data_IF_917083630884
#
_entry.id   IF_917083630884
#
_cell.length_a   1.000
_cell.length_b   1.000
_cell.length_c   1.000
_cell.angle_alpha   90.00
_cell.angle_beta   90.00
_cell.angle_gamma   90.00
#
_symmetry.space_group_name_H-M   'P 1'
#
loop_
_entity.id
_entity.type
_entity.pdbx_description
1 polymer ?
#
# COMPACT_ATOMS: atom_id res chain seq x y z
N UNK A 1 12.15 -29.86 51.99
CA UNK A 1 11.19 -28.65 51.64
C UNK A 1 11.12 -28.79 49.95
N UNK A 2 10.00 -28.21 49.57
CA UNK A 2 9.53 -28.43 48.25
C UNK A 2 10.65 -26.72 47.74
N UNK A 3 11.00 -27.96 46.18
CA UNK A 3 11.92 -26.48 45.74
C UNK A 3 11.01 -25.58 45.54
N UNK A 4 11.11 -24.43 45.29
CA UNK A 4 10.10 -23.09 44.99
C UNK A 4 11.18 -23.21 43.55
N UNK A 5 10.50 -22.86 42.35
CA UNK A 5 10.79 -22.99 41.46
C UNK A 5 10.98 -21.61 40.99
N UNK A 6 10.22 -20.38 41.72
CA UNK A 6 10.49 -18.85 41.78
C UNK A 6 11.71 -18.66 42.19
N UNK A 7 12.05 -19.13 42.95
CA UNK A 7 13.72 -18.69 43.35
C UNK A 7 15.06 -19.87 43.07
N UNK A 8 14.66 -20.43 41.68
CA UNK A 8 15.94 -21.41 40.53
C UNK A 8 16.41 -19.53 39.80
N UNK A 9 17.79 -19.16 40.21
CA UNK A 9 18.43 -18.60 39.23
C UNK A 9 18.29 -19.03 37.59
N UNK A 10 18.45 -18.11 36.71
CA UNK A 10 18.50 -18.41 35.34
C UNK A 10 19.57 -19.08 35.17
N UNK A 11 20.36 -20.10 34.42
CA UNK A 11 21.24 -20.99 33.96
C UNK A 11 22.00 -19.98 32.92
N UNK A 12 23.63 -19.95 32.90
CA UNK A 12 24.25 -18.59 32.40
C UNK A 12 23.76 -19.00 31.08
N UNK A 13 23.39 -20.00 30.24
CA UNK A 13 23.26 -20.18 28.76
C UNK A 13 21.88 -19.95 28.55
N UNK A 14 20.80 -19.71 29.29
CA UNK A 14 19.65 -19.51 29.26
C UNK A 14 19.11 -18.43 28.52
N UNK A 15 20.03 -17.23 28.64
CA UNK A 15 19.78 -15.62 27.80
C UNK A 15 20.74 -15.33 26.54
N UNK A 16 20.64 -15.13 25.69
CA UNK A 16 21.36 -14.56 24.55
C UNK A 16 21.02 -13.10 24.58
N UNK A 17 21.96 -12.16 24.81
CA UNK A 17 22.28 -10.99 24.81
C UNK A 17 22.14 -11.15 23.33
N UNK A 18 21.35 -10.55 22.34
CA UNK A 18 21.25 -9.77 21.09
C UNK A 18 22.02 -8.85 21.03
N UNK A 19 23.02 -8.80 20.57
CA UNK A 19 24.01 -7.96 20.13
C UNK A 19 23.55 -6.83 19.51
N UNK A 20 23.66 -5.34 19.74
CA UNK A 20 23.71 -4.51 18.88
C UNK A 20 22.53 -4.61 18.48
N UNK A 21 21.23 -3.74 18.78
CA UNK A 21 20.06 -3.28 17.92
C UNK A 21 20.65 -1.82 17.17
N UNK A 22 21.22 -2.10 16.40
CA UNK A 22 21.55 -1.41 15.71
C UNK A 22 19.95 -0.86 14.57
N UNK A 23 19.47 0.36 15.63
CA UNK A 23 18.12 0.65 14.73
C UNK A 23 18.53 1.81 13.92
N UNK A 24 18.71 1.34 12.34
CA UNK A 24 18.79 2.02 11.26
C UNK A 24 17.46 3.02 11.58
N UNK A 25 17.87 4.09 11.35
CA UNK A 25 16.95 5.43 11.23
C UNK A 25 17.36 5.92 9.91
N UNK A 26 15.90 6.69 9.35
CA UNK A 26 15.88 7.18 8.56
C UNK A 26 15.35 8.66 8.78
N UNK A 27 15.95 9.75 9.43
CA UNK A 27 15.69 10.80 10.10
C UNK A 27 15.67 10.55 11.62
N UNK A 28 14.30 10.76 11.83
CA UNK A 28 14.06 10.50 13.34
C UNK A 28 13.10 9.10 13.29
N UNK A 29 12.86 8.27 12.32
CA UNK A 29 11.55 7.42 11.82
C UNK A 29 12.25 6.12 12.10
N UNK A 30 12.03 4.88 12.71
CA UNK A 30 12.70 3.88 12.76
C UNK A 30 12.51 2.95 11.51
N UNK A 31 13.78 2.04 11.45
CA UNK A 31 13.19 0.82 10.56
C UNK A 31 12.73 -0.42 10.97
N UNK A 32 11.54 -0.74 11.18
CA UNK A 32 11.00 -1.84 12.15
C UNK A 32 11.29 -2.97 11.20
N UNK A 33 11.53 -3.26 10.15
CA UNK A 33 11.59 -4.43 9.40
C UNK A 33 12.18 -3.97 7.82
N UNK A 34 13.28 -4.75 7.40
CA UNK A 34 14.36 -5.04 6.29
C UNK A 34 15.57 -3.90 6.37
N UNK A 35 16.57 -3.69 5.27
CA UNK A 35 17.89 -3.24 5.10
C UNK A 35 16.98 -2.02 4.55
N UNK A 36 17.35 -0.75 5.27
CA UNK A 36 17.00 0.14 4.37
C UNK A 36 18.30 0.97 3.35
N UNK A 37 19.29 0.26 4.17
CA UNK A 37 20.67 0.73 2.98
C UNK A 37 21.40 -0.24 1.64
N UNK A 38 20.32 -1.43 2.11
CA UNK A 38 20.37 -2.21 0.65
C UNK A 38 19.51 -1.99 -0.43
N UNK A 39 18.73 -0.75 -0.18
CA UNK A 39 17.82 -0.52 -0.88
C UNK A 39 18.65 0.35 -2.45
N UNK A 40 18.16 0.13 -3.16
CA UNK A 40 18.58 1.68 -4.18
C UNK A 40 18.64 2.86 -4.36
N UNK A 41 19.56 3.84 -4.60
CA UNK A 41 19.18 5.25 -4.06
C UNK A 41 17.91 6.28 -4.51
N UNK A 42 17.32 5.55 -5.54
CA UNK A 42 15.75 6.08 -6.00
C UNK A 42 14.71 5.18 -4.97
N UNK A 43 14.51 4.23 -4.70
CA UNK A 43 13.90 3.45 -3.64
C UNK A 43 13.94 4.47 -2.19
N UNK A 44 15.44 4.63 -1.75
CA UNK A 44 15.76 5.13 -0.56
C UNK A 44 15.16 6.59 -0.68
N UNK A 45 15.39 6.99 -1.95
CA UNK A 45 14.34 8.54 -1.44
C UNK A 45 13.53 8.96 -1.29
N UNK A 46 12.53 8.20 -2.50
CA UNK A 46 11.08 7.64 -2.57
C UNK A 46 10.44 7.52 -0.96
N UNK A 47 10.86 6.68 -0.23
CA UNK A 47 11.06 6.03 0.82
C UNK A 47 10.82 7.25 1.88
N UNK A 48 12.22 8.49 1.71
CA UNK A 48 12.37 9.13 2.75
C UNK A 48 11.70 10.73 2.60
N UNK A 49 11.40 11.25 1.42
CA UNK A 49 10.98 11.88 1.15
C UNK A 49 9.15 11.43 1.28
N UNK A 50 8.51 10.20 1.59
CA UNK A 50 7.27 10.10 1.98
C UNK A 50 7.03 9.92 3.25
N UNK A 51 7.99 9.13 3.96
CA UNK A 51 8.08 9.28 5.20
C UNK A 51 8.18 10.49 6.05
N UNK A 52 9.12 11.72 5.76
CA UNK A 52 8.97 13.02 6.40
C UNK A 52 7.71 13.60 5.87
N UNK A 53 6.79 13.37 4.86
CA UNK A 53 5.36 13.80 4.54
C UNK A 53 4.68 13.34 5.60
N UNK A 54 4.52 12.05 5.72
CA UNK A 54 3.55 11.15 6.28
C UNK A 54 3.53 11.05 7.54
N UNK A 55 4.45 11.07 7.95
CA UNK A 55 5.25 11.05 9.59
C UNK A 55 4.61 9.43 9.76
N UNK A 56 4.81 8.08 9.85
CA UNK A 56 4.82 6.77 10.31
C UNK A 56 5.22 6.75 11.57
N UNK A 57 5.24 5.54 12.08
CA UNK A 57 5.74 4.91 12.98
C UNK A 57 6.77 4.61 13.24
N UNK A 58 7.15 3.81 11.74
CA UNK A 58 8.16 3.62 11.50
C UNK A 58 7.87 3.07 10.06
N UNK A 59 8.83 2.36 9.54
CA UNK A 59 8.91 1.58 8.30
C UNK A 59 9.50 0.29 8.33
N UNK A 60 8.59 -0.35 7.41
CA UNK A 60 8.63 -1.94 7.51
C UNK A 60 8.80 -2.37 5.82
N UNK A 61 9.94 -2.66 5.19
CA UNK A 61 9.90 -3.15 4.14
C UNK A 61 9.53 -4.36 3.93
N UNK A 62 8.92 -4.83 2.91
CA UNK A 62 7.90 -6.11 2.73
C UNK A 62 8.81 -7.09 2.24
N UNK A 63 9.15 -8.20 2.84
CA UNK A 63 10.16 -9.08 1.52
C UNK A 63 8.89 -9.87 1.21
N UNK A 64 7.43 -10.34 1.38
CA UNK A 64 7.05 -11.23 0.70
C UNK A 64 7.03 -12.56 0.83
N UNK A 65 7.74 -12.89 2.28
CA UNK A 65 7.64 -14.30 2.70
C UNK A 65 6.69 -15.02 3.03
N UNK A 66 6.50 -16.00 3.60
CA UNK A 66 5.26 -16.68 4.12
C UNK A 66 5.03 -16.25 6.01
N UNK A 67 6.51 -16.12 6.23
CA UNK A 67 6.77 -15.42 7.43
C UNK A 67 5.75 -14.73 8.05
N UNK A 68 6.36 -13.43 7.08
CA UNK A 68 5.82 -12.20 7.02
C UNK A 68 4.06 -12.33 6.84
N UNK A 69 3.88 -13.00 5.74
CA UNK A 69 2.06 -13.04 5.62
C UNK A 69 1.05 -13.44 7.09
N UNK A 70 1.76 -14.70 7.65
CA UNK A 70 1.46 -15.31 8.63
C UNK A 70 1.52 -14.24 9.79
N UNK A 71 2.41 -13.75 9.78
CA UNK A 71 2.61 -12.34 11.33
C UNK A 71 1.48 -11.19 11.10
N UNK A 72 1.36 -10.90 9.77
CA UNK A 72 0.02 -9.82 9.35
C UNK A 72 -0.82 -10.39 9.83
N UNK A 73 -1.32 -11.49 8.95
CA UNK A 73 -2.55 -12.55 9.17
C UNK A 73 -2.95 -12.21 10.80
N UNK A 74 -1.85 -13.13 11.56
CA UNK A 74 -2.23 -13.08 13.02
C UNK A 74 -2.79 -11.83 13.98
N UNK A 75 -1.82 -10.87 13.48
CA UNK A 75 -1.96 -9.25 14.14
C UNK A 75 -3.69 -8.54 13.73
N UNK A 76 -3.85 -9.04 12.21
CA UNK A 76 -5.16 -8.81 11.93
C UNK A 76 -6.44 -9.42 12.65
N UNK A 77 -6.25 -10.68 12.47
CA UNK A 77 -7.24 -11.58 13.20
C UNK A 77 -7.36 -11.33 14.96
N UNK A 78 -5.86 -11.16 15.38
CA UNK A 78 -5.82 -10.32 16.78
C UNK A 78 -6.44 -9.10 16.68
N UNK A 79 -6.82 -8.22 16.31
CA UNK A 79 -7.38 -6.76 15.62
C UNK A 79 -8.42 -6.81 15.65
N UNK A 80 -9.06 -8.17 15.37
CA UNK A 80 -10.81 -8.42 14.75
C UNK A 80 -10.87 -7.47 13.23
N UNK A 81 -9.99 -7.63 12.46
CA UNK A 81 -10.37 -6.91 11.05
C UNK A 81 -10.14 -8.40 10.39
N UNK A 82 -9.97 -9.44 10.35
CA UNK A 82 -10.03 -10.59 9.70
C UNK A 82 -10.34 -11.37 11.08
N UNK A 83 -11.75 -12.84 10.25
CA UNK A 83 -11.86 -13.40 10.36
C UNK A 83 -11.93 -15.08 10.12
N UNK A 84 -11.01 -15.20 10.36
CA UNK A 84 -10.68 -16.72 10.02
C UNK A 84 -12.07 -17.64 9.36
N UNK A 85 -11.58 -17.93 8.38
CA UNK A 85 -13.37 -18.85 8.03
C UNK A 85 -13.18 -20.61 8.32
N UNK A 86 -13.55 -20.63 9.25
CA UNK A 86 -13.45 -22.45 9.84
C UNK A 86 -13.76 -23.20 8.92
N UNK A 87 -14.51 -23.21 7.74
CA UNK A 87 -15.06 -24.46 6.39
C UNK A 87 -13.92 -24.60 5.70
N UNK A 88 -12.80 -23.69 5.53
CA UNK A 88 -11.97 -23.55 4.56
C UNK A 88 -10.40 -23.19 5.10
N UNK A 89 -9.71 -23.84 4.22
CA UNK A 89 -7.73 -23.63 4.82
C UNK A 89 -7.40 -22.47 4.32
N UNK A 90 -6.61 -21.61 5.44
CA UNK A 90 -5.98 -20.52 4.80
C UNK A 90 -7.11 -19.54 4.11
N UNK A 91 -8.22 -19.14 4.80
CA UNK A 91 -9.28 -18.29 4.02
C UNK A 91 -9.49 -17.13 5.05
N UNK A 92 -10.08 -15.97 4.50
CA UNK A 92 -10.19 -15.20 5.94
C UNK A 92 -11.25 -14.13 5.80
N UNK A 93 -12.51 -13.42 6.16
CA UNK A 93 -13.60 -12.63 5.98
C UNK A 93 -12.97 -11.08 6.47
N UNK A 94 -13.10 -10.48 5.87
CA UNK A 94 -12.86 -8.70 6.06
C UNK A 94 -14.44 -8.28 5.76
N UNK A 95 -14.70 -7.46 6.94
CA UNK A 95 -15.98 -6.64 7.03
C UNK A 95 -15.44 -5.27 6.41
N UNK A 96 -15.53 -4.69 5.53
CA UNK A 96 -15.20 -2.96 5.60
C UNK A 96 -16.34 -2.42 6.31
N UNK A 97 -15.88 -0.88 6.02
CA UNK A 97 -17.12 0.21 6.59
C UNK A 97 -17.60 0.22 5.15
N UNK A 98 -19.48 0.38 5.45
CA UNK A 98 -20.20 0.44 4.36
C UNK A 98 -20.25 1.51 3.26
N UNK A 99 -19.60 2.64 3.63
CA UNK A 99 -19.01 3.74 3.01
C UNK A 99 -17.60 3.42 2.07
N UNK A 100 -16.95 2.42 2.79
CA UNK A 100 -15.61 2.14 1.75
C UNK A 100 -16.14 0.53 1.18
N UNK A 101 -16.71 0.20 0.11
CA UNK A 101 -17.26 -0.99 -0.20
C UNK A 101 -17.16 -1.02 -2.06
N UNK A 102 -16.26 0.39 -2.26
CA UNK A 102 -16.62 0.17 -3.92
C UNK A 102 -15.76 1.61 -4.65
N UNK A 103 -15.02 1.68 -5.66
CA UNK A 103 -14.56 2.42 -6.34
C UNK A 103 -15.42 3.39 -6.70
N UNK A 104 -14.88 4.79 -6.55
CA UNK A 104 -15.64 5.74 -6.50
C UNK A 104 -14.84 6.82 -7.73
N UNK A 105 -15.88 6.90 -8.56
CA UNK A 105 -15.53 7.21 -9.92
C UNK A 105 -15.56 8.75 -9.85
N UNK A 106 -16.45 9.49 -8.77
CA UNK A 106 -16.17 10.87 -9.20
C UNK A 106 -15.47 10.70 -8.28
N UNK A 107 -14.56 10.31 -7.44
CA UNK A 107 -13.08 10.84 -6.31
C UNK A 107 -11.98 10.29 -7.47
N UNK A 108 -11.99 10.00 -8.63
CA UNK A 108 -10.69 9.18 -9.24
C UNK A 108 -10.81 10.04 -10.16
N UNK A 109 -9.00 10.64 -10.43
CA UNK A 109 -9.10 11.86 -11.21
C UNK A 109 -7.42 11.63 -11.95
N UNK A 110 -7.14 11.75 -13.56
CA UNK A 110 -5.98 11.98 -14.12
C UNK A 110 -5.15 13.77 -13.97
N UNK A 111 -4.47 13.38 -13.68
CA UNK A 111 -3.53 14.87 -13.24
C UNK A 111 -2.50 15.17 -14.38
N UNK A 112 -3.08 15.98 -15.55
CA UNK A 112 -1.92 16.63 -16.54
C UNK A 112 -2.27 17.76 -16.55
N UNK A 113 -0.54 18.47 -16.81
CA UNK A 113 -0.82 19.87 -17.61
C UNK A 113 -1.42 20.64 -17.97
N UNK A 114 -2.50 19.96 -19.53
CA UNK A 114 -3.16 20.39 -19.61
C UNK A 114 -4.61 19.47 -19.74
N UNK A 115 -5.53 19.71 -19.60
CA UNK A 115 -7.05 19.14 -19.86
C UNK A 115 -7.31 18.24 -20.60
N UNK A 116 -6.98 18.37 -21.45
CA UNK A 116 -7.00 17.92 -23.01
C UNK A 116 -6.36 16.28 -23.15
N UNK A 117 -4.81 16.53 -22.48
CA UNK A 117 -4.21 15.09 -22.32
C UNK A 117 -5.06 14.55 -22.02
N UNK A 118 -5.61 14.53 -21.22
CA UNK A 118 -6.52 13.31 -20.34
C UNK A 118 -7.78 13.11 -20.26
N UNK A 119 -8.67 13.75 -20.68
CA UNK A 119 -9.94 13.75 -21.30
C UNK A 119 -10.17 14.36 -22.88
N UNK A 120 -11.16 13.62 -22.64
CA UNK A 120 -11.76 14.17 -24.59
C UNK A 120 -12.74 15.69 -24.41
N UNK A 121 -12.09 16.55 -25.47
CA UNK A 121 -13.51 17.80 -25.57
C UNK A 121 -14.88 17.40 -25.72
N UNK A 122 -15.84 18.09 -24.82
CA UNK A 122 -16.98 17.82 -24.64
C UNK A 122 -17.39 19.44 -24.18
N UNK A 123 -18.57 19.36 -25.18
CA UNK A 123 -19.58 20.68 -25.28
C UNK A 123 -19.51 20.87 -23.59
N UNK A 124 -19.90 22.29 -23.63
CA UNK A 124 -19.81 22.90 -21.70
C UNK A 124 -21.22 22.21 -21.11
N UNK A 125 -22.18 21.73 -21.47
CA UNK A 125 -23.60 20.83 -20.81
C UNK A 125 -22.86 19.82 -20.76
N UNK A 126 -21.87 19.44 -21.10
CA UNK A 126 -21.97 17.84 -21.15
C UNK A 126 -21.13 16.97 -20.70
N UNK A 127 -21.35 16.98 -19.36
CA UNK A 127 -20.29 16.36 -18.13
C UNK A 127 -19.58 15.04 -18.69
N UNK A 128 -18.35 14.62 -19.05
CA UNK A 128 -17.30 13.96 -19.51
C UNK A 128 -17.37 12.50 -18.62
N UNK A 129 -17.44 11.75 -19.27
CA UNK A 129 -17.96 10.13 -18.98
C UNK A 129 -16.61 8.92 -18.68
N UNK A 130 -15.64 9.87 -19.81
CA UNK A 130 -14.21 8.26 -20.25
C UNK A 130 -13.49 9.27 -18.98
N UNK A 131 -13.47 9.99 -18.51
CA UNK A 131 -12.03 10.05 -17.03
C UNK A 131 -12.60 11.69 -16.81
N UNK A 132 -12.08 11.93 -15.51
CA UNK A 132 -11.99 13.18 -14.75
C UNK A 132 -10.63 13.74 -14.67
N UNK A 133 -10.36 14.97 -15.14
CA UNK A 133 -9.08 15.94 -14.90
C UNK A 133 -9.01 16.64 -13.48
N UNK A 134 -8.17 16.54 -13.30
CA UNK A 134 -7.82 17.63 -11.63
C UNK A 134 -6.16 19.07 -12.27
N UNK A 135 -6.33 19.59 -12.17
CA UNK A 135 -5.12 20.70 -12.51
C UNK A 135 -3.90 20.58 -11.53
N UNK A 136 -3.03 20.64 -11.79
CA UNK A 136 -1.72 20.66 -11.07
C UNK A 136 -1.86 21.60 -9.51
N UNK A 137 -2.40 22.43 -9.65
CA UNK A 137 -2.58 23.62 -8.44
C UNK A 137 -3.78 22.70 -7.90
N UNK A 138 -4.80 22.51 -8.23
CA UNK A 138 -5.67 22.09 -7.45
C UNK A 138 -5.37 20.95 -6.85
N UNK A 139 -4.73 19.88 -7.97
CA UNK A 139 -3.92 18.71 -7.07
C UNK A 139 -2.84 18.81 -5.96
N UNK A 140 -2.42 20.13 -5.79
CA UNK A 140 -1.32 20.39 -5.22
C UNK A 140 -1.99 20.70 -3.52
N UNK A 141 -2.91 21.49 -3.89
CA UNK A 141 -3.97 21.65 -2.69
C UNK A 141 -4.98 20.37 -1.79
N UNK A 142 -4.90 19.29 -2.83
CA UNK A 142 -5.87 18.46 -2.44
C UNK A 142 -4.67 17.63 -1.85
N UNK A 143 -3.31 17.07 -2.12
CA UNK A 143 -2.16 16.51 -1.39
C UNK A 143 -2.07 17.36 -0.07
N UNK A 144 -1.86 18.08 0.37
CA UNK A 144 -0.99 19.64 1.44
C UNK A 144 -2.86 18.90 2.36
N UNK A 145 -3.70 19.01 1.75
CA UNK A 145 -4.92 19.24 2.76
C UNK A 145 -5.51 17.69 3.18
N UNK A 146 -4.47 16.33 3.19
CA UNK A 146 -4.47 14.80 3.27
C UNK A 146 -3.30 14.37 4.07
N UNK A 147 -1.65 14.36 3.04
CA UNK A 147 -1.13 13.67 3.08
C UNK A 147 -0.30 13.84 4.47
N UNK A 148 0.17 15.10 4.41
CA UNK A 148 0.98 15.63 6.00
C UNK A 148 0.45 15.07 7.08
N UNK A 149 1.66 14.08 7.57
CA UNK A 149 1.23 13.27 9.05
C UNK A 149 -0.01 12.59 8.81
N UNK A 150 -0.22 12.00 7.49
CA UNK A 150 -1.70 11.02 7.78
C UNK A 150 -1.48 9.61 8.36
N UNK A 151 -0.40 9.33 8.56
CA UNK A 151 0.10 8.25 9.21
C UNK A 151 0.48 8.40 10.72
N UNK A 152 0.32 9.74 11.07
CA UNK A 152 1.17 10.00 12.29
C UNK A 152 0.49 9.57 13.42
N UNK A 153 1.22 8.38 14.32
CA UNK A 153 0.19 8.16 15.55
C UNK A 153 1.29 9.16 16.75
N UNK A 154 0.37 10.38 17.67
CA UNK A 154 0.96 11.17 18.79
C UNK A 154 2.23 11.28 18.93
N UNK A 155 2.43 12.59 18.59
CA UNK A 155 4.15 13.38 18.79
C UNK A 155 3.19 14.27 19.64
N UNK A 156 2.61 13.54 21.36
CA UNK A 156 2.50 14.58 22.15
C UNK A 156 3.92 14.31 23.11
N UNK A 157 4.96 15.79 22.80
CA UNK A 157 5.85 15.78 23.82
C UNK A 157 5.54 15.45 24.95
N UNK A 158 6.44 14.39 25.39
CA UNK A 158 7.59 14.39 26.74
C UNK A 158 6.81 14.27 28.32
N UNK A 159 5.33 14.14 28.08
CA UNK A 159 4.63 14.02 29.23
C UNK A 159 4.05 12.89 30.03
N UNK A 160 3.15 12.01 29.00
CA UNK A 160 2.69 11.10 29.69
C UNK A 160 2.65 9.59 29.02
N UNK A 161 3.70 8.89 29.16
CA UNK A 161 3.64 7.27 28.65
C UNK A 161 2.52 6.21 29.73
N UNK A 162 1.46 6.63 29.42
CA UNK A 162 0.44 5.46 29.78
C UNK A 162 -0.17 5.27 28.55
N UNK A 163 0.15 3.80 28.33
CA UNK A 163 -0.53 2.70 27.41
C UNK A 163 -0.79 2.98 26.16
N UNK A 164 0.47 2.06 25.38
CA UNK A 164 0.09 1.27 23.88
C UNK A 164 -0.43 1.81 22.96
N UNK A 165 -0.73 3.25 22.98
CA UNK A 165 -1.55 3.26 21.20
C UNK A 165 -0.16 3.16 20.15
N UNK A 166 -0.25 1.72 19.65
CA UNK A 166 0.16 1.69 18.33
C UNK A 166 0.11 2.82 17.44
N UNK A 167 1.25 3.36 17.00
CA UNK A 167 1.28 3.83 15.66
C UNK A 167 1.46 3.25 14.74
N UNK A 168 0.83 3.67 13.25
CA UNK A 168 0.69 3.31 12.25
C UNK A 168 1.93 2.74 11.58
N UNK A 169 2.70 1.65 10.94
CA UNK A 169 4.19 1.72 10.18
C UNK A 169 3.40 1.93 8.67
N UNK A 170 4.47 2.44 7.95
CA UNK A 170 4.89 2.97 6.80
C UNK A 170 4.76 1.17 6.01
N UNK A 171 4.45 0.79 5.94
CA UNK A 171 4.40 -0.10 5.03
C UNK A 171 5.44 -0.20 3.16
N UNK A 172 6.32 -0.66 3.05
CA UNK A 172 7.30 -0.42 1.59
C UNK A 172 6.64 -1.62 1.01
N UNK A 173 6.12 -2.01 0.31
CA UNK A 173 6.04 -2.98 -1.20
C UNK A 173 6.37 -2.88 -2.34
N UNK A 174 7.16 -3.24 -2.53
CA UNK A 174 7.81 -3.72 -3.80
C UNK A 174 7.16 -4.91 -4.50
N UNK A 175 6.49 -4.50 -5.53
CA UNK A 175 5.66 -5.22 -6.61
C UNK A 175 5.90 -5.17 -8.28
N UNK A 176 5.95 -6.43 -8.87
CA UNK A 176 6.24 -6.88 -10.13
C UNK A 176 4.86 -6.87 -10.56
N UNK A 177 4.41 -6.30 -11.70
CA UNK A 177 3.43 -6.33 -12.77
C UNK A 177 3.62 -7.16 -13.65
N UNK A 178 3.70 -8.61 -13.75
CA UNK A 178 3.79 -9.56 -14.53
C UNK A 178 4.96 -9.93 -13.97
N UNK A 179 5.58 -11.40 -14.91
CA UNK A 179 6.54 -12.41 -13.99
C UNK A 179 8.11 -11.20 -13.66
N UNK A 180 8.47 -11.43 -12.73
CA UNK A 180 9.91 -10.82 -12.19
C UNK A 180 10.97 -11.13 -13.57
N UNK A 181 11.41 -10.18 -13.97
CA UNK A 181 12.49 -9.90 -14.92
C UNK A 181 11.87 -9.90 -16.39
N UNK A 182 10.05 -10.17 -16.46
CA UNK A 182 9.51 -10.70 -18.08
C UNK A 182 9.71 -8.87 -18.57
N UNK A 183 9.59 -9.20 -19.97
CA UNK A 183 10.25 -8.35 -20.97
C UNK A 183 9.14 -7.12 -20.83
N UNK A 184 7.71 -7.62 -20.66
CA UNK A 184 6.60 -6.76 -20.55
C UNK A 184 6.40 -6.55 -18.83
N UNK A 185 6.98 -6.84 -18.39
CA UNK A 185 6.64 -6.57 -16.79
C UNK A 185 7.36 -5.33 -16.32
N UNK A 186 5.98 -4.24 -15.54
CA UNK A 186 6.61 -3.27 -15.22
C UNK A 186 6.54 -3.08 -13.70
N UNK A 187 8.17 -2.14 -12.53
CA UNK A 187 7.86 -2.74 -10.97
C UNK A 187 7.44 -1.43 -11.00
N UNK A 188 6.66 -1.24 -9.57
CA UNK A 188 6.05 -0.65 -8.91
C UNK A 188 6.68 -1.04 -7.12
N UNK A 189 6.55 0.24 -6.67
CA UNK A 189 6.70 0.46 -5.33
C UNK A 189 5.55 1.44 -4.47
N UNK A 190 4.64 0.19 -3.61
CA UNK A 190 3.78 0.82 -2.81
C UNK A 190 4.05 1.46 -1.62
N UNK A 191 3.67 2.82 -1.14
CA UNK A 191 3.61 3.23 0.41
C UNK A 191 2.44 2.96 1.00
N UNK A 192 2.22 1.96 1.93
CA UNK A 192 0.81 2.37 2.47
C UNK A 192 0.81 2.15 3.90
N UNK A 193 0.17 2.50 5.02
CA UNK A 193 -0.26 2.28 6.18
C UNK A 193 -1.30 1.20 6.60
N UNK A 194 -1.54 0.67 5.48
CA UNK A 194 -2.99 -0.81 5.57
C UNK A 194 -2.08 -1.94 5.37
N UNK A 195 -2.09 -2.74 6.29
CA UNK A 195 -1.64 -4.02 6.64
C UNK A 195 -2.65 -5.09 5.40
N UNK A 196 -4.02 -5.20 5.30
CA UNK A 196 -4.89 -5.56 4.85
C UNK A 196 -4.25 -5.57 3.36
N UNK A 197 -3.83 -4.35 2.56
CA UNK A 197 -3.54 -3.49 1.31
C UNK A 197 -2.20 -4.82 1.08
N UNK A 198 -1.50 -4.13 2.12
CA UNK A 198 0.28 -5.99 2.18
C UNK A 198 -0.14 -7.45 1.71
N UNK A 199 -1.43 -7.49 2.39
CA UNK A 199 -1.66 -9.00 2.34
C UNK A 199 -2.67 -8.96 0.38
N UNK A 200 -3.16 -8.31 0.20
CA UNK A 200 -4.22 -8.23 -0.89
C UNK A 200 -2.89 -8.24 -2.25
N UNK A 201 -1.89 -7.41 -2.04
CA UNK A 201 -0.82 -7.49 -2.92
C UNK A 201 -0.15 -8.07 -3.08
N UNK A 202 0.33 -9.09 -2.05
CA UNK A 202 0.73 -10.31 -1.97
C UNK A 202 0.17 -10.97 -2.43
N UNK A 203 -1.04 -11.19 -2.67
CA UNK A 203 -2.21 -12.07 -3.67
C UNK A 203 -1.57 -12.01 -4.61
N UNK A 204 -2.51 -10.49 -5.63
CA UNK A 204 -2.30 -10.25 -6.74
C UNK A 204 -1.32 -9.83 -7.03
N UNK A 205 -0.11 -9.56 -6.86
CA UNK A 205 0.92 -9.34 -7.66
C UNK A 205 2.61 -10.03 -6.83
N UNK A 206 3.30 -10.14 -7.78
CA UNK A 206 4.39 -10.80 -7.15
C UNK A 206 5.42 -9.59 -6.26
N UNK A 207 5.31 -9.65 -4.99
CA UNK A 207 5.97 -9.22 -4.12
C UNK A 207 7.12 -9.72 -3.16
N UNK A 208 7.87 -8.65 -2.92
CA UNK A 208 8.82 -8.87 -2.10
C UNK A 208 9.99 -8.80 -2.45
N UNK A 209 11.42 -9.34 -2.15
CA UNK A 209 12.88 -8.71 -2.02
C UNK A 209 13.29 -9.46 -3.17
N UNK A 210 12.52 -10.27 -3.91
CA UNK A 210 12.98 -10.90 -5.24
C UNK A 210 13.04 -9.18 -6.70
N UNK A 211 11.70 -8.68 -6.15
CA UNK A 211 11.29 -7.31 -7.06
C UNK A 211 12.18 -6.36 -6.72
N UNK A 212 12.56 -6.25 -5.59
CA UNK A 212 13.61 -5.15 -5.56
C UNK A 212 15.15 -5.82 -6.36
N UNK A 213 15.33 -6.82 -5.65
CA UNK A 213 16.74 -7.23 -6.72
C UNK A 213 16.72 -7.05 -7.92
N UNK A 214 15.19 -7.63 -8.75
CA UNK A 214 15.33 -7.16 -10.31
C UNK A 214 15.19 -6.02 -10.59
N UNK A 215 14.66 -5.21 -9.27
CA UNK A 215 14.45 -3.43 -10.24
C UNK A 215 15.91 -3.34 -10.03
N UNK A 216 16.93 -3.32 -8.91
CA UNK A 216 18.45 -2.28 -9.00
C UNK A 216 18.08 -1.39 -9.31
N UNK A 217 19.09 -0.21 -9.83
CA UNK A 217 18.61 1.07 -10.30
C UNK A 217 17.36 1.77 -11.27
N UNK A 218 16.96 0.77 -11.98
CA UNK A 218 15.59 0.74 -12.86
C UNK A 218 14.92 1.55 -12.10
N UNK A 219 13.51 2.80 -12.92
CA UNK A 219 12.68 3.27 -13.00
C UNK A 219 11.40 2.63 -12.24
N UNK A 220 10.63 3.10 -11.41
CA UNK A 220 9.36 2.39 -10.76
C UNK A 220 8.51 3.07 -10.77
N UNK A 221 7.29 2.12 -10.65
CA UNK A 221 5.75 3.59 -10.71
C UNK A 221 5.84 3.51 -9.33
N UNK A 222 5.63 4.50 -9.00
CA UNK A 222 5.73 5.41 -7.10
C UNK A 222 4.06 5.86 -6.61
N UNK A 223 3.49 4.81 -6.20
CA UNK A 223 2.38 4.42 -5.58
C UNK A 223 2.24 4.85 -4.02
N UNK A 224 1.58 6.04 -3.79
CA UNK A 224 1.31 6.21 -2.50
C UNK A 224 -0.28 6.23 -2.34
N UNK A 225 -0.33 5.28 -0.82
CA UNK A 225 -1.33 5.27 0.11
C UNK A 225 -1.49 5.67 1.47
N UNK A 226 -2.61 6.12 1.72
CA UNK A 226 -3.33 6.09 3.24
C UNK A 226 -4.24 6.03 3.19
N UNK A 227 -4.99 5.01 4.36
CA UNK A 227 -6.29 5.33 4.75
C UNK A 227 -6.92 6.87 5.66
N UNK A 228 -6.04 6.99 5.40
CA UNK A 228 -6.29 8.76 6.13
C UNK A 228 -6.78 8.92 7.46
N UNK A 229 -6.02 7.53 8.22
CA UNK A 229 -7.04 8.10 10.03
C UNK A 229 -5.39 8.25 11.11
N UNK A 230 -4.91 9.28 10.51
CA UNK A 230 -3.58 9.28 11.85
C UNK A 230 -4.02 9.18 13.08
N UNK A 231 -3.69 8.60 14.13
CA UNK A 231 -3.49 8.09 15.70
C UNK A 231 -3.06 9.88 16.62
N UNK A 232 -4.09 9.67 18.02
CA UNK A 232 -5.17 9.26 18.12
C UNK A 232 -6.22 9.27 17.54
N UNK A 233 -6.96 8.69 16.98
CA UNK A 233 -8.34 9.00 15.61
C UNK A 233 -9.07 9.80 16.72
N UNK A 234 -8.90 11.51 16.07
CA UNK A 234 -9.65 12.22 16.91
C UNK A 234 -10.77 11.86 17.26
N UNK A 235 -10.93 11.93 18.61
CA UNK A 235 -12.49 11.64 19.13
C UNK A 235 -13.64 11.74 18.58
N UNK A 236 -14.08 12.82 18.31
CA UNK A 236 -15.09 13.41 18.20
C UNK A 236 -15.95 13.43 17.02
N UNK A 237 -15.10 12.58 15.48
CA UNK A 237 -15.49 12.64 14.42
C UNK A 237 -15.15 11.40 13.70
N UNK A 238 -14.68 10.85 13.84
CA UNK A 238 -14.32 9.75 12.85
C UNK A 238 -14.86 8.52 13.96
N UNK A 239 -15.88 7.46 13.51
CA UNK A 239 -15.61 6.19 13.90
C UNK A 239 -15.30 5.23 13.44
N UNK A 240 -14.63 4.27 13.76
CA UNK A 240 -14.01 2.87 12.84
C UNK A 240 -15.26 2.23 12.73
N UNK A 241 -15.69 1.84 11.71
CA UNK A 241 -16.84 0.88 12.03
C UNK A 241 -16.52 -0.50 11.28
N UNK A 242 -16.63 -1.42 11.91
CA UNK A 242 -16.54 -2.99 11.21
C UNK A 242 -14.56 -3.43 11.22
N UNK A 243 -13.31 -2.87 12.41
CA UNK A 243 -12.38 -2.46 12.62
C UNK A 243 -11.50 -1.76 11.34
N UNK A 244 -12.11 -1.14 10.56
CA UNK A 244 -11.88 -1.00 9.23
C UNK A 244 -11.57 0.81 9.09
N UNK A 245 -10.13 0.97 8.81
CA UNK A 245 -9.89 2.27 8.63
C UNK A 245 -10.10 3.28 7.34
N UNK A 246 -11.09 4.20 7.56
CA UNK A 246 -11.10 4.59 6.06
C UNK A 246 -11.58 5.93 6.25
N UNK A 247 -11.61 6.92 5.25
CA UNK A 247 -11.74 8.71 5.37
C UNK A 247 -12.78 9.00 4.44
N UNK A 248 -13.65 8.30 4.16
CA UNK A 248 -14.93 8.25 3.24
C UNK A 248 -14.73 9.85 3.26
N UNK A 249 -14.67 11.30 3.59
CA UNK A 249 -14.81 12.11 3.38
C UNK A 249 -13.38 12.67 2.46
N UNK A 250 -12.94 12.44 2.34
CA UNK A 250 -11.56 12.58 2.04
C UNK A 250 -11.20 12.15 0.63
N UNK A 251 -11.60 11.10 0.36
CA UNK A 251 -11.36 9.78 -0.47
C UNK A 251 -11.06 10.42 -1.76
N UNK A 252 -9.84 10.40 -2.25
CA UNK A 252 -9.20 10.62 -3.43
C UNK A 252 -8.52 9.89 -4.44
N UNK A 253 -8.19 9.13 -5.80
CA UNK A 253 -7.52 8.76 -6.10
C UNK A 253 -6.94 9.25 -7.27
N UNK A 254 -5.80 9.86 -7.46
CA UNK A 254 -4.92 10.44 -8.50
C UNK A 254 -4.10 9.74 -9.22
N UNK A 255 -3.69 10.10 -10.27
CA UNK A 255 -2.98 9.18 -11.24
C UNK A 255 -1.95 10.16 -12.28
N UNK A 256 -0.76 10.84 -11.70
CA UNK A 256 0.05 11.62 -12.80
C UNK A 256 0.91 10.68 -13.30
N UNK A 257 0.85 10.70 -14.92
CA UNK A 257 0.66 9.71 -16.01
C UNK A 257 2.55 10.04 -16.42
N UNK A 258 2.77 11.15 -16.68
CA UNK A 258 4.09 11.53 -17.18
C UNK A 258 5.26 11.15 -15.79
N UNK A 259 4.70 11.61 -14.82
CA UNK A 259 5.53 11.46 -13.67
C UNK A 259 5.60 9.67 -12.91
N UNK A 260 4.87 8.86 -13.93
CA UNK A 260 4.69 7.44 -13.27
C UNK A 260 4.00 7.45 -11.91
N UNK A 261 3.39 8.29 -11.04
CA UNK A 261 3.24 8.63 -9.61
C UNK A 261 1.56 7.93 -10.04
N UNK A 262 1.02 7.41 -8.48
CA UNK A 262 -0.42 7.00 -8.20
C UNK A 262 -0.60 7.64 -6.73
N UNK A 263 -1.40 8.81 -6.27
CA UNK A 263 -2.10 8.96 -5.05
C UNK A 263 -2.97 8.39 -4.34
N UNK A 264 -3.10 7.66 -3.67
CA UNK A 264 -4.47 7.03 -3.20
C UNK A 264 -4.64 7.47 -1.47
N UNK A 265 -5.85 8.04 -1.53
CA UNK A 265 -6.23 9.10 0.31
C UNK A 265 -7.54 7.96 0.94
N UNK A 266 -7.94 7.58 1.90
CA UNK A 266 -8.99 7.49 2.45
C UNK A 266 -9.68 6.39 2.21
N UNK A 267 -9.31 5.81 1.43
CA UNK A 267 -9.88 4.48 1.21
C UNK A 267 -8.85 3.43 1.32
N UNK A 268 -9.56 2.20 2.07
CA UNK A 268 -8.53 0.59 1.97
C UNK A 268 -9.19 -0.22 1.05
N UNK A 269 -10.36 0.21 0.36
CA UNK A 269 -10.57 -0.74 -0.58
C UNK A 269 -10.54 -1.35 -1.61
N UNK A 270 -9.97 -2.61 -2.10
CA UNK A 270 -9.99 -2.71 -3.52
C UNK A 270 -9.12 -2.03 -4.58
N UNK A 271 -9.81 -2.30 -5.27
CA UNK A 271 -9.19 -0.66 -6.70
C UNK A 271 -8.92 0.72 -6.46
N UNK A 272 -8.92 1.05 -5.36
CA UNK A 272 -8.38 2.41 -4.85
C UNK A 272 -7.37 2.36 -3.97
N UNK A 273 -7.07 1.27 -3.30
CA UNK A 273 -6.07 0.88 -2.61
C UNK A 273 -4.62 -0.08 -2.61
N UNK A 274 -5.24 -1.09 -3.45
CA UNK A 274 -4.64 -2.07 -4.44
C UNK A 274 -4.03 -1.20 -5.43
N UNK A 275 -2.56 -0.52 -5.09
CA UNK A 275 -2.57 0.81 -6.89
C UNK A 275 -2.25 -0.30 -8.04
N UNK A 276 -1.46 -1.63 -7.56
CA UNK A 276 -1.99 -2.26 -8.47
C UNK A 276 -2.32 -2.49 -9.72
N UNK A 277 -3.75 -2.61 -9.11
CA UNK A 277 -4.27 -3.33 -9.49
C UNK A 277 -5.43 -2.85 -10.78
N UNK A 278 -5.83 -1.58 -10.66
CA UNK A 278 -6.41 -0.80 -11.60
C UNK A 278 -6.04 0.61 -11.82
N UNK A 279 -4.89 1.32 -10.56
CA UNK A 279 -4.73 2.30 -10.82
C UNK A 279 -3.18 2.52 -11.64
N UNK A 280 -2.43 1.11 -11.52
CA UNK A 280 -1.60 0.83 -12.54
C UNK A 280 -1.58 0.01 -13.38
N UNK A 281 -2.14 -1.06 -13.41
CA UNK A 281 -2.26 -1.98 -14.74
C UNK A 281 -3.39 -1.74 -15.81
N UNK A 282 -4.10 -0.62 -15.58
CA UNK A 282 -4.89 0.31 -16.49
C UNK A 282 -4.30 1.09 -16.72
N UNK A 283 -4.34 2.48 -15.73
CA UNK A 283 -4.50 3.79 -16.05
C UNK A 283 -2.98 4.54 -16.29
N UNK A 284 -2.40 4.22 -15.33
CA UNK A 284 -0.78 4.34 -15.77
C UNK A 284 -0.19 3.51 -16.54
N UNK A 285 -0.68 2.43 -16.83
CA UNK A 285 0.04 1.07 -17.74
C UNK A 285 -0.19 1.74 -19.35
N UNK A 286 -1.56 2.03 -19.45
CA UNK A 286 -1.94 2.63 -20.82
C UNK A 286 -1.37 3.70 -21.66
N UNK A 287 -1.00 4.64 -20.33
CA UNK A 287 0.07 5.47 -20.89
C UNK A 287 1.43 5.34 -21.28
N UNK A 288 1.83 4.47 -20.23
CA UNK A 288 2.88 4.04 -20.43
C UNK A 288 3.48 3.17 -21.96
N UNK A 289 1.83 2.11 -22.34
CA UNK A 289 1.74 1.71 -23.38
C UNK A 289 1.66 2.63 -24.92
N UNK A 290 0.94 3.81 -24.45
CA UNK A 290 1.20 4.53 -25.93
C UNK A 290 2.71 5.18 -25.61
N UNK A 291 3.26 5.66 -24.95
CA UNK A 291 4.38 6.06 -25.11
C UNK A 291 5.86 5.00 -25.46
N UNK A 292 5.42 3.66 -25.40
CA UNK A 292 6.38 2.54 -25.73
C UNK A 292 5.98 1.70 -26.82
N UNK A 293 4.84 1.78 -27.60
CA UNK A 293 3.83 1.09 -28.84
C UNK A 293 3.37 -0.05 -28.53
N UNK A 294 2.90 -0.22 -26.88
CA UNK A 294 1.81 -1.38 -26.66
C UNK A 294 0.54 -1.03 -25.89
N UNK A 295 -0.18 -1.99 -25.63
CA UNK A 295 -1.69 -1.74 -25.05
C UNK A 295 -1.43 -2.43 -23.46
N UNK A 296 -2.72 -1.95 -22.93
CA UNK A 296 -2.76 -2.29 -21.62
C UNK A 296 -4.29 -1.93 -21.16
N UNK A 297 -4.80 -3.63 -21.54
CA UNK A 297 -6.02 -3.84 -21.73
C UNK A 297 -7.08 -4.45 -20.53
N UNK A 298 -8.15 -3.79 -20.15
CA UNK A 298 -9.32 -4.73 -19.64
C UNK A 298 -10.11 -6.02 -20.31
N UNK A 299 -8.98 -6.96 -20.36
CA UNK A 299 -9.24 -8.35 -21.20
C UNK A 299 -9.08 -9.03 -20.10
N UNK A 300 -10.10 -10.28 -20.53
CA UNK A 300 -9.22 -11.20 -20.13
C UNK A 300 -8.48 -12.54 -20.87
N UNK A 301 -7.55 -13.03 -20.95
CA UNK A 301 -6.45 -13.94 -21.61
C UNK A 301 -7.37 -15.43 -21.65
N UNK A 302 -7.58 -16.13 -22.66
CA UNK A 302 -7.81 -17.34 -22.28
C UNK A 302 -7.54 -18.04 -23.92
N UNK A 303 -7.26 -19.42 -23.33
CA UNK A 303 -6.56 -20.70 -25.12
C UNK A 303 -8.04 -21.61 -24.75
N UNK A 304 -7.68 -21.62 -26.26
CA UNK A 304 -8.69 -22.63 -26.43
C UNK A 304 -8.41 -24.12 -27.54
N UNK A 305 -8.25 -25.24 -27.01
CA UNK A 305 -7.76 -26.25 -27.95
C UNK A 305 -8.71 -26.85 -28.56
N UNK A 306 -8.59 -27.06 -29.65
CA UNK A 306 -10.16 -28.11 -30.35
C UNK A 306 -9.27 -29.24 -30.51
N UNK A 307 -10.23 -30.08 -30.13
CA UNK A 307 -9.82 -31.63 -30.49
C UNK A 307 -10.31 -32.29 -31.79
N UNK A 308 -9.02 -32.68 -32.71
CA UNK A 308 -9.49 -33.42 -33.57
C UNK A 308 -10.53 -34.19 -33.90
N UNK A 309 -11.82 -34.01 -34.70
CA UNK A 309 -12.67 -34.74 -35.61
C UNK A 309 -11.61 -35.74 -36.38
N UNK A 310 -11.49 -36.95 -35.94
CA UNK A 310 -11.22 -37.69 -36.36
C UNK A 310 -12.11 -38.45 -37.39
N UNK A 311 -12.02 -37.53 -38.74
CA UNK A 311 -13.13 -38.21 -39.93
C UNK A 311 -12.44 -39.63 -40.20
N UNK A 312 -13.16 -40.78 -39.53
CA UNK A 312 -13.24 -41.66 -40.12
C UNK A 312 -14.12 -41.82 -41.49
#
# INVERSE_FOLDING_TARGET
MPECRSLLPMESDGFQVVTEVITHKLNHIPIFKGDFGSLSPKVQRFIAEKAELMNPAGIYICDGSQQEYNDIVDKLVERGVLTPLSAYENCYLCRTDPRDVARVESKTWMVTKEKYQSVCRTPESVRPIMGQWMGEEQFCQELDSRFPGCMAGMILTDLFRVNGHQRRPMYVVPFSMGPIGGPLSKIGVELTDSSYVVLCMRIMTRMGTKVLEALGDGDFVRCIHSVGLPRPVRRMFIKVINHWPCNPEKVMIAHRPAEREIWSFGSGYGGNSLLGKKCFALRIASNIGHDEGWMAEHMLVTSFVLSHLSFH
#
